data_IF_072356916254
#
_entry.id   IF_072356916254
#
_cell.length_a   1.000
_cell.length_b   1.000
_cell.length_c   1.000
_cell.angle_alpha   90.00
_cell.angle_beta   90.00
_cell.angle_gamma   90.00
#
_symmetry.space_group_name_H-M   'P 1'
#
loop_
_entity.id
_entity.type
_entity.pdbx_description
1 polymer ?
#
# COMPACT_ATOMS: atom_id res chain seq x y z
N UNK A 1 24.97 21.62 1.67
CA UNK A 1 24.54 21.80 -0.05
C UNK A 1 24.07 20.73 -0.06
N UNK A 2 22.80 20.66 -0.64
CA UNK A 2 21.90 19.65 -0.55
C UNK A 2 22.56 18.86 -1.85
N UNK A 3 23.11 17.73 -1.68
CA UNK A 3 23.11 16.59 -2.89
C UNK A 3 21.65 16.35 -3.92
N UNK A 4 22.26 16.54 -5.04
CA UNK A 4 21.39 16.49 -5.82
C UNK A 4 20.37 14.95 -6.09
N UNK A 5 21.09 13.97 -5.43
CA UNK A 5 20.34 12.98 -5.27
C UNK A 5 19.18 12.94 -4.41
N UNK A 6 19.20 13.42 -3.31
CA UNK A 6 18.28 13.62 -2.24
C UNK A 6 17.16 14.53 -3.01
N UNK A 7 17.35 15.38 -3.56
CA UNK A 7 16.24 16.77 -4.02
C UNK A 7 15.62 15.66 -5.05
N UNK A 8 16.10 14.98 -6.25
CA UNK A 8 15.44 13.68 -6.97
C UNK A 8 14.55 13.14 -6.22
N UNK A 9 15.68 12.17 -5.32
CA UNK A 9 14.58 11.49 -4.30
C UNK A 9 13.40 11.74 -4.17
N UNK A 10 13.25 13.27 -3.28
CA UNK A 10 12.34 13.45 -2.84
C UNK A 10 11.21 13.83 -4.27
N UNK A 11 11.65 14.70 -5.09
CA UNK A 11 10.76 14.81 -6.22
C UNK A 11 10.11 13.90 -6.76
N UNK A 12 10.22 12.71 -6.77
CA UNK A 12 10.05 11.32 -7.54
C UNK A 12 8.73 10.76 -6.03
N UNK A 13 9.15 11.13 -5.00
CA UNK A 13 8.56 10.91 -3.70
C UNK A 13 7.11 11.15 -4.20
N UNK A 14 7.46 12.93 -3.90
CA UNK A 14 6.07 13.56 -3.97
C UNK A 14 5.61 13.68 -5.55
N UNK A 15 5.82 12.77 -6.68
CA UNK A 15 5.10 12.47 -7.78
C UNK A 15 4.18 11.09 -7.53
N UNK A 16 5.02 9.99 -6.93
CA UNK A 16 4.26 8.83 -6.67
C UNK A 16 2.95 9.26 -5.46
N UNK A 17 3.24 10.30 -4.34
CA UNK A 17 2.20 10.74 -3.70
C UNK A 17 1.23 10.79 -4.61
N UNK A 18 1.02 12.07 -5.34
CA UNK A 18 -0.14 12.53 -5.88
C UNK A 18 -0.78 11.63 -6.92
N UNK A 19 -0.10 10.77 -7.59
CA UNK A 19 -0.41 9.53 -8.33
C UNK A 19 -1.08 8.75 -7.86
N UNK A 20 -1.05 8.89 -6.74
CA UNK A 20 -1.75 7.64 -5.96
C UNK A 20 -3.10 7.90 -5.26
N UNK A 21 -3.27 9.05 -4.81
CA UNK A 21 -4.19 10.20 -4.36
C UNK A 21 -5.08 10.93 -5.40
N UNK A 22 -4.51 10.43 -6.66
CA UNK A 22 -5.72 10.75 -7.88
C UNK A 22 -6.26 10.07 -8.24
N UNK A 23 -6.09 8.44 -7.81
CA UNK A 23 -6.72 7.35 -8.50
C UNK A 23 -7.72 6.66 -7.32
N UNK A 24 -8.64 6.61 -7.96
CA UNK A 24 -9.82 6.37 -6.98
C UNK A 24 -10.04 5.30 -6.50
N UNK A 25 -9.50 3.72 -6.98
CA UNK A 25 -9.96 2.73 -6.36
C UNK A 25 -8.34 2.44 -5.47
N UNK A 26 -7.37 3.57 -6.09
CA UNK A 26 -6.69 3.30 -4.64
C UNK A 26 -7.03 4.34 -3.26
N UNK A 27 -7.78 5.20 -3.57
CA UNK A 27 -8.50 5.85 -2.38
C UNK A 27 -9.48 5.31 -1.62
N UNK A 28 -10.07 4.17 -2.06
CA UNK A 28 -11.34 3.29 -1.60
C UNK A 28 -10.47 2.39 -0.70
N UNK A 29 -9.46 1.71 -1.69
CA UNK A 29 -8.23 0.53 -0.94
C UNK A 29 -8.15 1.45 0.57
N UNK A 30 -7.27 2.32 0.25
CA UNK A 30 -6.71 3.19 1.13
C UNK A 30 -7.92 3.84 2.62
N UNK A 31 -9.10 3.77 2.51
CA UNK A 31 -10.41 3.80 3.47
C UNK A 31 -10.70 2.51 3.92
N UNK A 32 -10.70 1.51 2.86
CA UNK A 32 -10.68 0.05 3.58
C UNK A 32 -9.52 -0.26 4.75
N UNK A 33 -8.19 0.20 4.28
CA UNK A 33 -7.29 -0.28 4.96
C UNK A 33 -7.60 0.60 6.64
N UNK A 34 -7.66 2.26 6.13
CA UNK A 34 -7.99 2.63 7.66
C UNK A 34 -8.91 1.96 8.58
N UNK A 35 -10.28 1.57 7.75
CA UNK A 35 -11.47 0.66 8.61
C UNK A 35 -10.69 -0.69 9.39
N UNK A 36 -9.73 -1.14 8.69
CA UNK A 36 -9.78 -2.42 9.36
C UNK A 36 -8.83 -2.42 10.74
N UNK A 37 -8.44 -1.12 11.05
CA UNK A 37 -7.65 -0.73 11.77
C UNK A 37 -6.47 -1.85 12.36
N UNK A 38 -5.79 -2.28 11.10
CA UNK A 38 -4.67 -3.39 11.72
C UNK A 38 -3.52 -2.02 12.20
N UNK A 39 -2.68 -2.68 13.18
CA UNK A 39 -1.23 -1.99 13.58
C UNK A 39 -0.39 -2.03 12.42
N UNK A 40 0.33 -0.83 12.26
CA UNK A 40 1.94 -1.02 11.41
C UNK A 40 1.18 -1.36 10.14
N UNK A 41 -0.07 -0.98 9.14
CA UNK A 41 -0.67 -1.35 8.01
C UNK A 41 0.26 -0.57 6.98
N UNK A 42 0.57 -2.01 5.60
CA UNK A 42 1.19 -0.74 4.83
C UNK A 42 0.40 -1.63 3.06
N UNK A 43 0.32 -0.28 1.99
CA UNK A 43 0.26 -0.55 0.74
C UNK A 43 1.47 -1.31 0.36
N UNK A 44 1.79 -2.30 -0.41
CA UNK A 44 2.97 -2.24 -0.69
C UNK A 44 3.18 -3.76 -1.53
N UNK A 45 4.55 -4.14 -2.18
CA UNK A 45 5.06 -5.20 -3.46
C UNK A 45 4.41 -4.91 -4.56
N UNK A 46 3.32 -5.81 -5.10
CA UNK A 46 2.90 -5.89 -6.29
C UNK A 46 1.91 -5.19 -6.25
N UNK A 47 1.12 -4.11 -5.79
CA UNK A 47 0.15 -3.59 -5.73
C UNK A 47 0.75 -1.72 -6.23
N UNK A 48 1.97 -1.70 -5.58
CA UNK A 48 2.43 -0.36 -5.81
C UNK A 48 3.48 -0.06 -6.50
N UNK A 49 4.08 -1.76 -7.26
CA UNK A 49 5.38 -1.88 -8.49
C UNK A 49 4.09 -1.99 -9.60
N UNK A 50 2.57 -2.71 -9.21
CA UNK A 50 1.92 -2.64 -10.54
C UNK A 50 1.06 -1.45 -11.10
N UNK A 51 1.27 -0.73 -10.02
CA UNK A 51 0.50 0.68 -10.05
C UNK A 51 1.82 1.48 -10.64
N UNK A 52 3.04 1.54 -10.34
CA UNK A 52 3.83 2.39 -11.01
C UNK A 52 4.05 2.12 -12.52
N UNK A 53 4.21 0.23 -12.51
CA UNK A 53 4.19 -0.08 -14.01
C UNK A 53 3.12 -0.05 -14.99
N UNK A 54 1.73 0.23 -14.21
CA UNK A 54 0.54 0.44 -15.01
C UNK A 54 0.55 1.91 -15.47
N UNK A 55 1.61 2.83 -15.29
CA UNK A 55 1.68 4.36 -15.54
C UNK A 55 0.93 4.88 -14.76
N UNK A 56 0.70 4.86 -13.25
CA UNK A 56 -0.04 5.39 -12.33
C UNK A 56 -1.63 4.99 -12.48
N UNK A 57 -2.23 4.07 -13.32
CA UNK A 57 -3.30 3.02 -12.75
C UNK A 57 -3.51 1.93 -12.51
N UNK A 58 -4.52 1.92 -11.03
CA UNK A 58 -4.57 1.03 -10.49
C UNK A 58 -5.28 -0.24 -11.80
N UNK A 59 -5.20 -1.67 -11.68
CA UNK A 59 -5.52 -2.66 -12.60
C UNK A 59 -6.70 -3.28 -11.48
N UNK A 60 -8.02 -3.53 -11.72
CA UNK A 60 -8.65 -4.04 -10.71
C UNK A 60 -9.12 -5.41 -10.43
N UNK A 61 -8.32 -6.58 -11.99
CA UNK A 61 -7.83 -7.72 -12.47
C UNK A 61 -6.67 -8.23 -11.43
N UNK A 62 -6.24 -7.46 -10.76
CA UNK A 62 -4.90 -8.06 -10.05
C UNK A 62 -5.35 -7.92 -8.31
N UNK A 63 -4.64 -9.22 -7.45
CA UNK A 63 -4.52 -8.62 -5.97
C UNK A 63 -3.86 -7.55 -5.41
N UNK A 64 -4.33 -7.27 -4.35
CA UNK A 64 -4.23 -6.32 -3.36
C UNK A 64 -3.30 -6.80 -2.29
N UNK A 65 -1.86 -6.11 -2.35
CA UNK A 65 -0.43 -6.47 -1.59
C UNK A 65 -0.58 -5.60 -0.16
N UNK A 66 -1.02 -6.09 0.98
CA UNK A 66 -1.09 -5.49 2.07
C UNK A 66 -0.11 -6.14 3.38
N UNK A 67 0.70 -5.69 4.06
CA UNK A 67 1.38 -6.32 5.36
C UNK A 67 1.29 -5.46 6.34
N UNK A 68 1.08 -6.21 7.29
CA UNK A 68 0.72 -5.62 9.01
C UNK A 68 1.84 -6.26 9.52
N UNK A 69 1.91 -5.27 10.89
CA UNK A 69 2.78 -5.74 12.01
C UNK A 69 1.73 -5.25 13.55
N UNK A 70 1.43 -6.20 14.53
CA UNK A 70 0.87 -6.20 15.74
C UNK A 70 1.48 -7.07 16.58
N UNK A 71 2.18 -6.65 17.29
CA UNK A 71 3.17 -7.28 18.43
C UNK A 71 1.98 -8.08 19.36
N UNK A 72 0.79 -8.21 19.38
CA UNK A 72 -0.86 -8.74 20.00
C UNK A 72 -1.37 -9.84 19.82
N UNK A 73 -0.84 -9.82 18.17
CA UNK A 73 -1.69 -11.04 17.18
C UNK A 73 -0.14 -12.44 17.35
N UNK A 74 -0.72 -13.32 17.55
CA UNK A 74 0.29 -14.78 17.34
C UNK A 74 -0.09 -14.59 15.87
N UNK A 75 0.68 -15.60 15.20
CA UNK A 75 0.36 -15.72 13.61
C UNK A 75 -0.87 -17.05 13.65
N UNK A 76 -0.59 -17.94 14.63
CA UNK A 76 -1.61 -19.17 14.75
C UNK A 76 -3.36 -18.41 14.95
N UNK A 77 -3.31 -17.03 15.26
CA UNK A 77 -4.52 -16.57 15.93
C UNK A 77 -4.83 -16.26 13.87
N UNK A 78 -3.97 -15.30 13.49
CA UNK A 78 -4.51 -15.17 11.76
C UNK A 78 -4.72 -15.69 11.17
N UNK A 79 -4.35 -17.48 11.35
CA UNK A 79 -4.29 -18.71 10.02
C UNK A 79 -5.96 -19.26 10.79
N UNK A 80 -6.07 -18.84 12.22
CA UNK A 80 -7.49 -19.39 12.56
C UNK A 80 -8.41 -19.09 12.29
N UNK A 81 -8.76 -17.40 11.98
CA UNK A 81 -9.33 -16.46 12.03
C UNK A 81 -9.90 -16.50 10.27
N UNK A 82 -8.61 -16.56 9.64
CA UNK A 82 -8.36 -16.87 8.09
C UNK A 82 -9.06 -17.44 7.33
N UNK A 83 -9.49 -18.94 8.22
CA UNK A 83 -9.82 -20.31 7.85
C UNK A 83 -11.61 -20.26 7.98
N UNK A 84 -12.82 -19.04 9.15
CA UNK A 84 -13.71 -18.85 9.25
C UNK A 84 -14.25 -18.64 7.79
N UNK A 85 -14.40 -19.25 7.03
CA UNK A 85 -14.80 -18.77 5.28
C UNK A 85 -16.32 -19.55 5.30
#
# INVERSE_FOLDING_TARGET
MKDSFTERSKKLSEELERCLLADKNILVILDIMDRLNLSDCWLCAGTIRNFIWNQYSFDEETDVDLVFFDENISYEEIIVNSNKK
#
